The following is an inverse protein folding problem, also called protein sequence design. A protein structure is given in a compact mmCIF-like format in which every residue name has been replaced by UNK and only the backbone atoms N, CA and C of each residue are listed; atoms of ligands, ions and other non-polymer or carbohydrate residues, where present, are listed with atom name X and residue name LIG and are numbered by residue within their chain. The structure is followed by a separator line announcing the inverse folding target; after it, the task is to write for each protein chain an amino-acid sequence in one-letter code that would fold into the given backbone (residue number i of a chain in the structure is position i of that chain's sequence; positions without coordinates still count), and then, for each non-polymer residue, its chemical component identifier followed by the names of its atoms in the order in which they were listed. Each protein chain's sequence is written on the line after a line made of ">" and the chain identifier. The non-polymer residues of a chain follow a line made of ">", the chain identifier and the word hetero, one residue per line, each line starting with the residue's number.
data_IF_504327211703
#
_entry.id   IF_504327211703
#
_cell.length_a   1.000
_cell.length_b   1.000
_cell.length_c   1.000
_cell.angle_alpha   90.00
_cell.angle_beta   90.00
_cell.angle_gamma   90.00
#
_symmetry.space_group_name_H-M   'P 1'
#
loop_
_entity.id
_entity.type
_entity.pdbx_description
1 polymer ?
#
# COMPACT_ATOMS: atom_id res chain seq x y z
N UNK A 1 -21.34 23.05 -7.69
CA UNK A 1 -20.22 22.89 -8.67
C UNK A 1 -19.18 23.06 -7.34
N UNK A 2 -17.99 22.21 -7.88
CA UNK A 2 -16.86 21.75 -7.52
C UNK A 2 -16.35 23.10 -7.69
N UNK A 3 -15.54 23.62 -6.79
CA UNK A 3 -14.34 24.87 -6.93
C UNK A 3 -13.12 24.66 -7.17
N UNK A 4 -12.11 25.15 -7.77
CA UNK A 4 -11.15 24.78 -8.07
C UNK A 4 -10.29 24.37 -7.00
N UNK A 5 -10.43 24.96 -6.34
CA UNK A 5 -9.70 25.53 -4.61
C UNK A 5 -9.80 23.93 -3.94
N UNK A 6 -11.36 23.23 -4.05
CA UNK A 6 -11.55 22.11 -3.62
C UNK A 6 -11.22 20.69 -4.27
N UNK A 7 -10.51 20.76 -5.64
CA UNK A 7 -9.94 20.23 -6.46
C UNK A 7 -8.64 20.22 -6.02
N UNK A 8 -8.36 21.03 -5.67
CA UNK A 8 -6.62 21.41 -5.80
C UNK A 8 -6.43 20.91 -4.09
N UNK A 9 -7.35 21.19 -3.17
CA UNK A 9 -6.85 20.63 -1.71
C UNK A 9 -7.29 19.13 -1.58
N UNK A 10 -8.29 18.61 -2.27
CA UNK A 10 -8.14 16.73 -2.34
C UNK A 10 -7.25 16.17 -3.26
N UNK A 11 -6.69 17.06 -4.54
CA UNK A 11 -5.47 16.15 -4.87
C UNK A 11 -3.90 16.52 -3.76
N UNK A 12 -4.28 17.51 -3.43
CA UNK A 12 -2.90 17.79 -2.50
C UNK A 12 -3.08 16.67 -1.64
N UNK A 13 -4.01 16.85 -0.80
CA UNK A 13 -4.81 15.67 0.48
C UNK A 13 -4.00 13.81 -0.19
N UNK A 14 -4.11 13.68 -1.26
CA UNK A 14 -4.46 12.48 -2.16
C UNK A 14 -2.87 12.73 -2.11
N UNK A 15 -2.02 13.12 -2.65
CA UNK A 15 -0.38 13.22 -2.88
C UNK A 15 0.17 13.30 -1.83
N UNK A 16 -0.62 13.50 -0.85
CA UNK A 16 0.18 13.52 0.38
C UNK A 16 0.31 12.49 1.19
N UNK A 17 -0.84 11.92 0.85
CA UNK A 17 -1.22 10.03 1.88
C UNK A 17 -0.28 9.20 0.87
N UNK A 18 -0.30 9.65 -0.19
CA UNK A 18 0.73 8.70 -1.53
C UNK A 18 2.04 9.03 -1.23
N UNK A 19 2.60 10.69 -0.65
CA UNK A 19 3.86 10.23 -0.27
C UNK A 19 4.21 9.44 1.12
N UNK A 20 2.77 9.86 2.12
CA UNK A 20 3.61 9.23 3.35
C UNK A 20 3.33 7.14 3.12
N UNK A 21 2.66 7.04 2.44
CA UNK A 21 2.52 5.45 1.93
C UNK A 21 3.95 4.86 0.82
N UNK A 22 4.78 5.50 0.40
CA UNK A 22 6.00 5.54 -0.32
C UNK A 22 6.66 5.90 0.42
N UNK A 23 6.93 7.24 0.30
CA UNK A 23 8.76 7.76 1.17
C UNK A 23 8.67 7.70 2.29
N UNK A 24 7.74 7.48 3.66
CA UNK A 24 7.39 7.20 4.81
C UNK A 24 7.78 5.91 5.35
N UNK A 25 6.77 4.84 4.58
CA UNK A 25 6.77 3.20 4.83
C UNK A 25 8.69 2.97 4.54
N UNK A 26 9.46 3.79 3.45
CA UNK A 26 11.01 3.48 3.44
C UNK A 26 11.31 4.00 4.50
N UNK A 27 11.44 5.32 4.93
CA UNK A 27 11.98 5.92 6.01
C UNK A 27 12.01 5.30 7.30
N UNK A 28 10.55 4.18 7.67
CA UNK A 28 10.55 3.59 8.94
C UNK A 28 11.21 2.32 8.66
N UNK A 29 11.58 1.89 7.57
CA UNK A 29 12.19 0.23 7.40
C UNK A 29 13.72 0.74 7.05
N UNK A 30 14.23 1.61 6.82
CA UNK A 30 15.31 1.61 6.80
C UNK A 30 16.64 1.23 7.52
N UNK A 31 16.12 1.59 9.22
CA UNK A 31 16.81 0.97 10.31
C UNK A 31 16.88 -0.49 10.31
N UNK A 32 15.93 -1.03 9.94
CA UNK A 32 15.76 -2.77 9.87
C UNK A 32 16.30 -3.43 8.68
N UNK A 33 16.84 -2.46 7.77
CA UNK A 33 17.56 -3.18 6.39
C UNK A 33 19.19 -3.69 7.13
N UNK A 34 19.93 -3.07 8.23
CA UNK A 34 20.46 -3.80 8.04
C UNK A 34 20.92 -4.75 9.27
N UNK A 35 20.27 -5.59 9.55
CA UNK A 35 20.35 -6.75 10.11
C UNK A 35 20.78 -8.21 9.24
N UNK A 36 21.85 -8.93 9.24
CA UNK A 36 22.32 -9.45 8.78
C UNK A 36 21.35 -10.61 8.28
N UNK A 37 20.99 -11.20 6.46
CA UNK A 37 20.04 -11.94 6.34
C UNK A 37 21.28 -12.93 5.02
N UNK A 38 21.00 -14.37 5.59
CA UNK A 38 22.05 -15.01 5.17
C UNK A 38 21.81 -15.61 3.63
N UNK A 39 20.32 -15.36 2.87
CA UNK A 39 19.65 -15.41 1.61
C UNK A 39 19.31 -14.26 0.91
N UNK A 40 19.40 -13.67 -0.68
CA UNK A 40 18.76 -13.00 -0.92
C UNK A 40 16.87 -12.87 -1.13
N UNK A 41 16.75 -14.48 -0.79
CA UNK A 41 14.93 -14.49 -0.49
C UNK A 41 14.62 -14.13 0.38
N UNK A 42 15.03 -14.46 1.22
CA UNK A 42 14.78 -13.61 3.04
C UNK A 42 14.80 -12.34 3.36
N UNK A 43 15.89 -11.37 2.22
CA UNK A 43 16.00 -10.34 2.21
C UNK A 43 14.97 -10.17 1.70
N UNK A 44 14.41 -10.43 0.48
CA UNK A 44 13.09 -9.93 -0.42
C UNK A 44 11.71 -9.49 0.62
N UNK A 45 11.22 -11.15 1.04
CA UNK A 45 10.63 -12.11 2.10
C UNK A 45 10.57 -10.82 3.79
N UNK A 46 11.78 -10.83 3.74
CA UNK A 46 11.80 -9.53 5.20
C UNK A 46 11.41 -8.30 4.54
N UNK A 47 11.73 -7.77 3.50
CA UNK A 47 11.38 -6.25 3.22
C UNK A 47 9.74 -5.62 2.70
N UNK A 48 9.24 -7.02 2.44
CA UNK A 48 7.98 -6.93 1.98
C UNK A 48 7.29 -6.83 3.27
N UNK A 49 7.75 -8.16 4.44
CA UNK A 49 7.00 -8.11 5.57
C UNK A 49 6.70 -6.68 6.13
N UNK A 50 8.42 -6.41 6.34
CA UNK A 50 8.23 -4.81 7.00
C UNK A 50 7.99 -3.71 6.58
N UNK A 51 8.30 -3.90 5.64
CA UNK A 51 7.00 -2.23 4.45
C UNK A 51 5.54 -2.67 4.41
N UNK A 52 5.06 -4.04 4.75
CA UNK A 52 3.48 -4.19 4.33
C UNK A 52 3.65 -3.96 5.83
N UNK A 53 4.19 -4.60 7.46
CA UNK A 53 3.63 -4.47 8.88
C UNK A 53 3.86 -2.44 8.52
N UNK A 54 4.56 -1.84 8.15
CA UNK A 54 4.99 0.02 8.49
C UNK A 54 3.81 0.48 7.86
N UNK A 55 3.66 0.20 6.32
CA UNK A 55 2.30 0.84 6.10
C UNK A 55 0.95 0.88 6.14
N UNK A 56 0.73 -0.32 6.79
CA UNK A 56 -0.82 -0.58 7.41
C UNK A 56 -0.67 -0.11 8.83
N UNK A 57 0.11 0.35 9.49
CA UNK A 57 0.27 0.85 10.49
C UNK A 57 0.22 2.55 10.37
N UNK A 58 0.82 3.03 9.46
CA UNK A 58 1.18 4.07 8.93
C UNK A 58 -0.50 4.73 8.54
N UNK A 59 -0.83 3.84 7.74
CA UNK A 59 -2.30 4.02 7.10
C UNK A 59 -3.75 3.83 7.97
N UNK A 60 -3.30 3.01 8.86
CA UNK A 60 -4.18 2.57 10.50
C UNK A 60 -3.95 4.34 11.14
N UNK A 61 -2.83 4.70 11.57
CA UNK A 61 -2.65 5.84 12.24
C UNK A 61 -2.73 7.28 11.82
N UNK A 62 -2.68 7.44 10.27
CA UNK A 62 -2.84 8.49 9.66
C UNK A 62 -4.59 8.48 9.75
N UNK A 63 -4.91 7.25 9.34
CA UNK A 63 -6.62 7.66 9.14
C UNK A 63 -7.05 7.68 10.56
N UNK A 64 -6.42 7.47 11.81
CA UNK A 64 -6.63 7.70 12.76
C UNK A 64 -6.59 9.29 13.39
N UNK A 65 -5.72 10.07 12.49
CA UNK A 65 -5.41 11.45 13.06
C UNK A 65 -6.45 12.17 12.13
N UNK A 66 -6.31 12.05 11.37
CA UNK A 66 -6.87 13.40 10.08
C UNK A 66 -8.15 12.52 9.13
N UNK A 67 -8.75 11.61 9.52
CA UNK A 67 -10.15 10.85 9.17
C UNK A 67 -9.89 11.75 7.75
N UNK A 68 -8.84 11.54 6.75
CA UNK A 68 -9.04 11.91 5.64
C UNK A 68 -9.66 10.54 4.56
N UNK A 69 -10.75 10.55 4.03
CA UNK A 69 -11.53 9.61 2.66
C UNK A 69 -10.66 9.19 1.77
N UNK A 70 -9.18 10.46 1.28
CA UNK A 70 -8.43 9.87 0.35
C UNK A 70 -7.38 8.90 0.58
N UNK A 71 -7.19 8.86 1.80
CA UNK A 71 -6.26 7.69 2.38
C UNK A 71 -6.54 5.92 2.35
N UNK A 72 -8.15 5.89 1.93
CA UNK A 72 -8.74 4.43 1.50
C UNK A 72 -8.16 4.24 0.33
N UNK A 73 -8.10 5.20 -1.04
CA UNK A 73 -8.43 5.29 -2.23
C UNK A 73 -7.16 5.51 -3.06
N UNK A 74 -5.90 5.03 -2.07
CA UNK A 74 -4.31 5.22 -2.14
C UNK A 74 -3.83 4.23 -2.92
N UNK A 75 -4.39 2.69 -2.88
CA UNK A 75 -4.44 1.66 -3.34
C UNK A 75 -4.83 1.44 -5.23
N UNK A 76 -6.02 2.95 -5.14
CA UNK A 76 -6.17 2.59 -6.48
C UNK A 76 -4.57 3.11 -7.31
N UNK A 77 -4.30 4.00 -6.89
CA UNK A 77 -3.32 4.84 -7.86
C UNK A 77 -1.62 3.57 -7.57
N UNK A 78 -1.82 3.01 -6.70
CA UNK A 78 -1.23 1.77 -6.67
C UNK A 78 -0.91 0.66 -7.83
N UNK A 79 -2.74 0.51 -7.47
CA UNK A 79 -2.78 -0.51 -9.26
C UNK A 79 -2.92 0.29 -10.73
N UNK A 80 -2.75 1.44 -10.56
CA UNK A 80 -2.60 1.84 -11.62
C UNK A 80 -1.42 2.18 -12.27
N UNK A 81 -0.56 2.08 -10.74
CA UNK A 81 1.16 2.32 -11.33
C UNK A 81 1.11 1.04 -11.74
N UNK A 82 0.86 -0.13 -10.84
CA UNK A 82 1.28 -1.53 -11.29
C UNK A 82 0.63 -2.16 -12.89
N UNK A 83 -0.32 -1.56 -12.79
CA UNK A 83 -1.07 -2.02 -14.14
C UNK A 83 -0.29 -0.86 -15.23
N UNK A 84 0.04 0.10 -15.09
CA UNK A 84 1.04 0.95 -16.23
C UNK A 84 2.24 0.28 -16.66
N UNK A 85 2.79 -0.47 -15.41
CA UNK A 85 3.86 -1.43 -15.81
C UNK A 85 4.09 -2.70 -16.85
N UNK A 86 2.89 -3.57 -16.14
CA UNK A 86 2.18 -4.55 -16.58
C UNK A 86 1.86 -4.00 -18.14
N UNK A 87 1.44 -3.51 -18.43
CA UNK A 87 0.99 -3.31 -19.85
C UNK A 87 2.35 -2.67 -20.46
N UNK A 88 3.73 -1.85 -19.91
CA UNK A 88 4.92 -1.73 -20.61
C UNK A 88 5.54 -2.81 -21.18
N UNK A 89 5.66 -3.94 -19.83
CA UNK A 89 5.89 -5.10 -20.32
C UNK A 89 5.60 -5.81 -20.87
N UNK A 90 4.41 -5.87 -21.09
CA UNK A 90 3.54 -6.58 -22.56
C UNK A 90 4.23 -6.03 -23.98
N UNK A 91 4.00 -5.11 -24.09
CA UNK A 91 4.32 -4.01 -25.33
C UNK A 91 5.63 -4.16 -25.29
N UNK A 92 7.01 -4.06 -24.61
CA UNK A 92 8.10 -4.35 -24.74
C UNK A 92 8.30 -6.32 -25.60
N UNK A 93 7.49 -6.62 -24.72
CA UNK A 93 7.70 -8.70 -25.12
C UNK A 93 6.90 -8.51 -26.15
N UNK A 94 5.90 -7.87 -26.67
CA UNK A 94 5.21 -7.79 -28.24
C UNK A 94 6.45 -7.58 -29.55
N UNK A 95 6.85 -6.62 -29.09
CA UNK A 95 8.47 -5.92 -29.92
C UNK A 95 9.25 -6.63 -30.34
N UNK A 96 9.77 -7.22 -28.70
CA UNK A 96 10.48 -8.47 -28.74
C UNK A 96 10.76 -9.78 -29.59
N UNK A 97 9.06 -10.23 -29.64
CA UNK A 97 8.57 -11.50 -29.99
C UNK A 97 9.06 -11.15 -31.53
N UNK A 98 9.08 -10.50 -32.31
CA UNK A 98 8.99 -10.05 -33.83
C UNK A 98 10.40 -10.90 -34.13
N UNK A 99 11.35 -10.62 -33.13
CA UNK A 99 13.25 -11.06 -33.70
C UNK A 99 13.06 -12.36 -34.35
N UNK A 100 12.81 -12.89 -33.17
CA UNK A 100 13.51 -14.68 -32.04
C UNK A 100 12.92 -15.15 -31.44
N UNK A 101 12.51 -16.41 -31.41
CA UNK A 101 12.29 -17.02 -29.79
C UNK A 101 11.05 -16.56 -28.99
N UNK A 102 9.69 -17.22 -28.87
CA UNK A 102 8.83 -17.40 -28.26
C UNK A 102 8.73 -17.99 -26.61
N UNK A 103 9.69 -16.86 -25.86
CA UNK A 103 10.04 -17.09 -24.56
C UNK A 103 8.74 -16.61 -23.36
N UNK A 104 8.67 -17.87 -22.50
CA UNK A 104 7.22 -17.77 -21.81
C UNK A 104 7.06 -16.14 -21.35
N UNK A 105 6.02 -15.14 -20.85
CA UNK A 105 5.56 -14.63 -20.28
C UNK A 105 6.21 -14.43 -18.79
N UNK A 106 7.55 -13.47 -18.91
CA UNK A 106 7.77 -13.65 -18.16
C UNK A 106 7.58 -12.68 -16.90
N UNK A 107 5.96 -12.45 -16.44
CA UNK A 107 5.43 -11.88 -15.79
C UNK A 107 5.93 -12.22 -14.24
N UNK A 108 6.27 -13.52 -14.05
CA UNK A 108 6.63 -13.83 -12.41
C UNK A 108 8.35 -13.00 -12.76
N UNK A 109 8.98 -11.91 -12.76
CA UNK A 109 9.92 -11.26 -13.05
C UNK A 109 9.55 -9.87 -11.71
N UNK A 110 8.04 -9.29 -12.08
CA UNK A 110 7.25 -8.71 -11.31
C UNK A 110 7.23 -9.33 -9.30
N UNK A 111 7.19 -10.76 -9.45
CA UNK A 111 6.70 -11.43 -8.25
C UNK A 111 7.51 -11.31 -7.52
N UNK A 112 9.04 -11.15 -8.09
CA UNK A 112 10.00 -11.38 -7.31
C UNK A 112 10.69 -12.74 -7.10
N UNK A 113 9.98 -13.51 -7.00
CA UNK A 113 10.54 -14.96 -7.02
C UNK A 113 11.71 -15.42 -8.00
N UNK A 114 12.03 -14.10 -9.41
CA UNK A 114 12.50 -14.36 -10.11
C UNK A 114 14.30 -13.74 -9.93
N UNK A 115 14.53 -13.34 -9.03
CA UNK A 115 15.38 -12.47 -8.48
C UNK A 115 16.96 -13.36 -8.19
N UNK A 116 17.42 -13.21 -9.36
CA UNK A 116 18.50 -13.82 -9.34
C UNK A 116 19.76 -12.71 -9.15
N UNK A 117 19.57 -11.34 -9.91
CA UNK A 117 20.32 -10.36 -9.75
C UNK A 117 19.63 -8.84 -9.10
N UNK A 118 19.94 -8.36 -8.67
CA UNK A 118 19.71 -6.67 -8.53
C UNK A 118 19.17 -5.87 -9.84
N UNK A 119 19.11 -6.76 -11.27
CA UNK A 119 18.74 -5.93 -12.38
C UNK A 119 17.61 -6.52 -12.25
N UNK A 120 17.38 -7.66 -12.23
CA UNK A 120 16.39 -8.34 -12.12
C UNK A 120 15.43 -8.03 -11.34
N UNK A 121 15.53 -7.83 -9.83
CA UNK A 121 14.84 -7.22 -9.07
C UNK A 121 14.32 -5.81 -9.13
N UNK A 122 14.51 -5.04 -10.32
CA UNK A 122 14.38 -3.95 -10.54
C UNK A 122 12.59 -3.38 -10.82
N UNK A 123 12.21 -4.24 -11.14
CA UNK A 123 11.03 -4.14 -11.73
C UNK A 123 10.02 -4.46 -10.47
N UNK A 124 10.50 -5.84 -9.62
CA UNK A 124 9.98 -5.56 -8.33
C UNK A 124 9.77 -4.33 -7.20
N UNK A 125 10.62 -3.98 -7.23
CA UNK A 125 11.04 -2.62 -6.49
C UNK A 125 10.25 -1.70 -7.02
N UNK A 126 10.32 -1.55 -8.36
CA UNK A 126 9.67 -0.10 -8.96
C UNK A 126 7.97 -0.13 -9.20
N UNK A 127 7.51 -1.52 -9.15
CA UNK A 127 6.14 -1.67 -9.41
C UNK A 127 5.13 -2.54 -8.20
N UNK A 128 5.79 -3.56 -7.45
CA UNK A 128 4.98 -4.13 -6.78
C UNK A 128 5.19 -3.78 -5.32
N UNK A 129 6.54 -3.37 -5.17
CA UNK A 129 6.44 -2.94 -3.53
C UNK A 129 5.86 -1.89 -3.11
N UNK A 130 5.92 -0.80 -4.45
CA UNK A 130 5.13 0.53 -3.85
C UNK A 130 3.31 0.09 -4.37
N UNK A 131 3.41 -1.12 -4.71
CA UNK A 131 1.65 -1.38 -5.09
C UNK A 131 1.34 -2.06 -3.18
N UNK A 132 2.23 -3.37 -3.18
CA UNK A 132 1.77 -3.79 -1.73
C UNK A 132 2.02 -2.66 -0.72
N UNK A 133 2.99 -1.53 -0.35
CA UNK A 133 2.50 -0.66 -0.02
C UNK A 133 1.53 0.21 0.09
N UNK A 134 0.85 0.59 -1.10
CA UNK A 134 -0.23 1.47 -0.95
C UNK A 134 -1.41 0.47 -0.61
N UNK A 135 -1.63 -0.28 -1.14
CA UNK A 135 -2.93 -1.22 -0.91
C UNK A 135 -2.98 -1.25 0.55
N UNK A 136 -2.06 -1.76 1.30
CA UNK A 136 -1.53 -2.01 2.78
C UNK A 136 -1.98 -0.57 3.74
N UNK A 137 -1.43 0.47 2.95
CA UNK A 137 -1.94 1.30 3.96
C UNK A 137 -3.11 2.14 3.76
N UNK A 138 -4.20 1.41 2.78
CA UNK A 138 -5.45 1.88 2.52
C UNK A 138 -6.05 0.51 3.40
N UNK A 139 -5.84 -0.56 3.18
CA UNK A 139 -6.44 -1.80 4.25
C UNK A 139 -5.93 -1.36 5.40
N UNK A 140 -5.16 -0.72 6.36
CA UNK A 140 -5.05 0.18 7.60
C UNK A 140 -5.53 0.58 7.83
N UNK A 141 -6.07 1.85 6.72
CA UNK A 141 -7.05 2.98 6.79
C UNK A 141 -8.61 2.46 6.41
N UNK A 142 -8.65 1.36 6.21
CA UNK A 142 -10.09 0.56 6.31
C UNK A 142 -10.25 -0.08 7.10
N UNK A 143 -9.78 -0.79 8.06
CA UNK A 143 -9.41 -1.44 9.15
C UNK A 143 -9.58 -0.64 10.65
N UNK A 144 -9.08 0.64 10.81
CA UNK A 144 -9.93 1.85 11.52
C UNK A 144 -11.25 2.27 11.12
N UNK A 145 -11.44 2.57 10.02
CA UNK A 145 -12.69 3.33 9.43
C UNK A 145 -13.72 1.74 10.19
N UNK A 146 -13.41 0.56 9.81
CA UNK A 146 -14.40 -0.23 10.23
C UNK A 146 -14.73 -0.49 11.66
N UNK A 147 -13.68 -0.73 12.22
CA UNK A 147 -13.27 -0.44 13.74
C UNK A 147 -14.21 0.62 14.64
N UNK A 148 -14.40 1.89 13.53
CA UNK A 148 -14.79 2.56 14.66
C UNK A 148 -16.71 2.76 14.21
N UNK A 149 -16.93 2.07 13.53
CA UNK A 149 -18.32 1.88 13.37
C UNK A 149 -18.57 1.02 14.73
N UNK A 150 -17.96 -0.59 14.74
CA UNK A 150 -18.71 -1.00 15.90
C UNK A 150 -18.67 -0.37 17.44
N UNK A 151 -17.29 0.62 17.41
CA UNK A 151 -17.46 1.11 18.98
C UNK A 151 -19.07 1.97 18.66
N UNK A 152 -19.12 2.81 18.01
CA UNK A 152 -19.75 4.01 17.41
C UNK A 152 -21.76 3.05 17.90
N UNK A 153 -21.07 1.38 17.42
CA UNK A 153 -22.69 1.01 17.84
C UNK A 153 -22.71 -0.05 18.72
N UNK A 154 -22.00 0.27 19.44
CA UNK A 154 -21.80 -0.61 21.07
C UNK A 154 -21.90 0.73 22.10
N UNK A 155 -21.72 1.86 22.12
CA UNK A 155 -21.76 2.84 22.64
C UNK A 155 -23.36 3.41 23.31
N UNK A 156 -24.33 3.23 22.25
CA UNK A 156 -25.35 3.65 22.64
C UNK A 156 -26.11 2.55 23.48
N UNK A 157 -25.82 1.28 23.38
CA UNK A 157 -26.36 0.09 24.16
C UNK A 157 -25.23 0.43 25.94
N UNK A 158 -24.35 0.75 25.77
CA UNK A 158 -23.94 0.42 26.86
C UNK A 158 -24.32 1.91 27.76
N UNK A 159 -24.71 2.83 27.14
CA UNK A 159 -24.75 3.85 28.10
C UNK A 159 -26.79 3.90 28.76
N UNK A 160 -27.21 3.24 27.57
CA UNK A 160 -28.63 2.55 28.26
C UNK A 160 -28.14 1.90 29.54
N UNK A 161 -27.72 0.79 29.35
CA UNK A 161 -27.31 -0.25 30.67
C UNK A 161 -26.92 0.94 31.54
N UNK A 162 -26.10 1.76 31.49
CA UNK A 162 -25.57 2.33 32.89
C UNK A 162 -26.74 3.06 33.28
N UNK A 163 -27.33 3.74 32.41
CA UNK A 163 -28.63 4.52 32.70
C UNK A 163 -29.70 3.87 33.72
N UNK A 164 -29.48 2.55 33.48
CA UNK A 164 -30.70 1.90 33.87
C UNK A 164 -30.30 1.11 35.32
N UNK A 165 -29.07 1.14 35.61
CA UNK A 165 -28.04 0.67 36.86
C UNK A 165 -28.32 2.02 37.63
N UNK A 166 -28.27 3.13 37.32
CA UNK A 166 -28.52 4.62 38.40
C UNK A 166 -29.48 4.40 38.36
N UNK A 167 -31.18 4.47 38.54
CA UNK A 167 -32.01 4.28 38.77
C UNK A 167 -32.56 3.30 39.86
N UNK A 168 -31.77 2.52 40.05
CA UNK A 168 -32.12 1.50 41.35
C UNK A 168 -31.25 2.13 42.60
#
# INVERSE_FOLDING_TARGET
>A
MITAAKLVRGAGVFALNMLIALVVTEVVVFPFKHFNVETRRESILREDFLSSVAAFGLGYVVFRRWRTSSSKWVCLAGLCWFGWGAIQAWIAQQAAASVLYRSHVDLWRMSGMGCYDFASCRDWLDYTLPLLRTVLYSAGAFSYAWLGKYESAALPGLKKAILSLRRQ
#
